data_IF_951792090606
#
_entry.id   IF_951792090606
#
_cell.length_a   1.000
_cell.length_b   1.000
_cell.length_c   1.000
_cell.angle_alpha   90.00
_cell.angle_beta   90.00
_cell.angle_gamma   90.00
#
_symmetry.space_group_name_H-M   'P 1'
#
loop_
_entity.id
_entity.type
_entity.pdbx_description
1 polymer ?
#
# COMPACT_ATOMS: atom_id res chain seq x y z
N UNK A 1 -19.94 -15.46 0.69
CA UNK A 1 -19.82 -14.91 -0.82
C UNK A 1 -18.56 -13.71 -0.45
N UNK A 2 -18.15 -13.57 -2.25
CA UNK A 2 -17.05 -12.74 -1.99
C UNK A 2 -17.39 -11.98 -3.50
N UNK A 3 -16.81 -10.43 -3.33
CA UNK A 3 -17.37 -9.81 -4.80
C UNK A 3 -16.18 -9.73 -4.89
N UNK A 4 -15.24 -10.38 -5.77
CA UNK A 4 -13.93 -10.08 -6.06
C UNK A 4 -14.05 -8.61 -7.18
N UNK A 5 -12.79 -7.52 -7.35
CA UNK A 5 -12.92 -6.33 -8.18
C UNK A 5 -13.38 -6.71 -9.09
N UNK A 6 -13.31 -5.47 -9.95
CA UNK A 6 -14.57 -5.78 -11.63
C UNK A 6 -13.88 -6.13 -12.43
N UNK A 7 -12.12 -6.18 -12.17
CA UNK A 7 -11.49 -6.11 -13.43
C UNK A 7 -11.05 -7.37 -13.35
N UNK A 8 -11.48 -8.50 -11.66
CA UNK A 8 -11.27 -10.38 -12.27
C UNK A 8 -12.19 -10.74 -13.14
N UNK A 9 -12.00 -11.93 -13.85
CA UNK A 9 -13.05 -12.86 -14.23
C UNK A 9 -14.24 -13.18 -13.08
N UNK A 10 -15.61 -13.40 -13.32
CA UNK A 10 -16.21 -14.12 -12.47
C UNK A 10 -16.21 -15.31 -12.44
N UNK A 11 -15.50 -16.10 -11.57
CA UNK A 11 -14.93 -17.48 -11.61
C UNK A 11 -14.74 -17.85 -10.65
N UNK A 12 -15.14 -18.95 -10.01
CA UNK A 12 -15.04 -19.76 -8.75
C UNK A 12 -13.90 -19.81 -8.07
N UNK A 13 -12.77 -19.93 -9.21
CA UNK A 13 -11.32 -19.73 -8.31
C UNK A 13 -10.62 -18.91 -8.44
N UNK A 14 -11.44 -17.68 -8.45
CA UNK A 14 -11.31 -16.08 -8.04
C UNK A 14 -11.93 -15.91 -6.82
N UNK A 15 -13.17 -16.21 -7.25
CA UNK A 15 -13.82 -16.07 -5.75
C UNK A 15 -13.35 -16.55 -4.12
N UNK A 16 -12.36 -18.25 -4.76
CA UNK A 16 -11.82 -18.47 -3.64
C UNK A 16 -10.38 -17.85 -2.97
N UNK A 17 -10.18 -17.66 -4.45
CA UNK A 17 -8.40 -16.84 -3.57
C UNK A 17 -8.78 -15.27 -3.28
N UNK A 18 -10.12 -14.91 -3.37
CA UNK A 18 -10.42 -13.60 -3.06
C UNK A 18 -10.59 -13.95 -1.44
N UNK A 19 -11.63 -14.79 -1.27
CA UNK A 19 -12.02 -15.24 -0.09
C UNK A 19 -10.55 -15.64 1.11
N UNK A 20 -9.72 -16.23 0.41
CA UNK A 20 -8.38 -16.24 1.18
C UNK A 20 -7.49 -15.21 1.65
N UNK A 21 -7.74 -14.28 0.58
CA UNK A 21 -6.96 -12.99 0.74
C UNK A 21 -7.86 -12.39 2.27
N UNK A 22 -9.29 -11.98 1.75
CA UNK A 22 -10.28 -11.51 3.59
C UNK A 22 -9.79 -12.18 4.19
N UNK A 23 -9.68 -13.59 4.43
CA UNK A 23 -9.93 -14.54 5.81
C UNK A 23 -7.87 -13.90 6.17
N UNK A 24 -6.68 -13.80 4.99
CA UNK A 24 -5.74 -13.52 5.76
C UNK A 24 -5.63 -11.92 6.22
N UNK A 25 -6.22 -11.17 5.59
CA UNK A 25 -6.49 -9.72 5.84
C UNK A 25 -7.17 -9.88 7.61
N UNK A 26 -8.15 -10.80 7.70
CA UNK A 26 -9.31 -11.14 9.16
C UNK A 26 -7.62 -11.53 10.27
N UNK A 27 -7.10 -12.44 9.82
CA UNK A 27 -5.87 -13.07 10.73
C UNK A 27 -4.78 -11.92 11.29
N UNK A 28 -4.84 -11.16 9.86
CA UNK A 28 -3.46 -10.05 10.49
C UNK A 28 -4.28 -9.43 11.56
N UNK A 29 -5.63 -8.71 11.20
CA UNK A 29 -6.46 -7.97 12.23
C UNK A 29 -6.51 -8.33 13.79
N UNK A 30 -6.68 -9.76 13.56
CA UNK A 30 -6.52 -10.58 14.99
C UNK A 30 -5.30 -10.25 16.00
N UNK A 31 -3.99 -10.49 15.11
CA UNK A 31 -2.54 -10.13 16.03
C UNK A 31 -2.35 -8.93 15.41
N UNK A 32 -2.52 -7.54 15.21
CA UNK A 32 -2.54 -6.49 15.77
C UNK A 32 -3.35 -6.35 17.26
N UNK A 33 -4.36 -6.43 17.33
CA UNK A 33 -5.43 -6.76 18.10
C UNK A 33 -4.52 -7.15 19.86
N UNK A 34 -3.67 -8.35 19.43
CA UNK A 34 -2.49 -8.61 20.41
C UNK A 34 -1.86 -8.03 21.08
N UNK A 35 -0.66 -7.18 19.94
CA UNK A 35 -0.06 -6.28 19.66
C UNK A 35 -0.39 -5.63 20.81
N UNK A 36 -1.75 -4.84 20.09
CA UNK A 36 -2.44 -3.85 21.06
C UNK A 36 -2.71 -3.81 22.76
N UNK A 37 -3.11 -5.38 23.28
CA UNK A 37 -3.62 -6.16 24.04
C UNK A 37 -2.10 -5.93 25.08
N UNK A 38 -0.80 -6.40 24.52
CA UNK A 38 0.27 -6.64 25.06
C UNK A 38 0.80 -4.90 25.56
N UNK A 39 0.60 -4.26 24.84
CA UNK A 39 1.20 -2.88 24.70
C UNK A 39 0.54 -1.80 26.27
N UNK A 40 -0.81 -2.85 26.14
CA UNK A 40 -1.98 -2.13 27.32
C UNK A 40 -1.26 -2.53 28.84
N UNK A 41 -1.26 -4.02 28.64
CA UNK A 41 -0.63 -5.07 29.81
C UNK A 41 0.86 -4.37 29.99
N UNK A 42 1.56 -4.23 29.48
CA UNK A 42 2.82 -3.10 29.47
C UNK A 42 2.69 -2.25 30.51
N UNK A 43 1.76 -1.60 30.00
CA UNK A 43 1.55 -0.35 30.51
C UNK A 43 1.80 0.85 29.67
N UNK A 44 2.12 0.64 28.69
CA UNK A 44 3.13 1.53 27.77
C UNK A 44 2.30 1.89 26.53
N UNK A 45 0.51 1.83 26.64
CA UNK A 45 -0.19 1.72 25.45
C UNK A 45 -0.24 3.16 25.42
N UNK A 46 0.15 4.12 26.09
CA UNK A 46 -0.48 5.47 26.93
C UNK A 46 1.04 6.55 26.51
N UNK A 47 2.23 6.33 26.05
CA UNK A 47 3.30 6.15 26.24
C UNK A 47 4.01 5.98 24.18
N UNK A 48 3.38 5.10 23.47
CA UNK A 48 3.44 4.91 22.32
C UNK A 48 2.60 5.17 21.32
N UNK A 49 3.41 5.70 19.91
CA UNK A 49 2.76 5.85 18.94
C UNK A 49 3.11 4.78 17.89
N UNK A 50 1.08 4.62 17.71
CA UNK A 50 1.22 3.28 16.26
C UNK A 50 0.99 3.62 15.29
N UNK A 51 1.67 3.27 14.42
CA UNK A 51 1.15 3.15 12.62
C UNK A 51 1.27 2.18 12.52
N UNK A 52 0.54 1.89 11.60
CA UNK A 52 0.20 0.40 10.93
C UNK A 52 -0.14 1.20 9.43
N UNK A 53 0.94 0.40 8.76
CA UNK A 53 0.88 0.80 6.97
C UNK A 53 1.24 -0.49 6.30
N UNK A 54 0.75 -0.62 5.12
CA UNK A 54 1.47 -1.37 4.04
C UNK A 54 2.39 -0.78 3.18
N UNK A 55 3.29 -1.86 2.77
CA UNK A 55 4.34 -1.64 1.83
C UNK A 55 4.26 -1.52 0.73
N UNK A 56 3.48 -2.55 0.35
CA UNK A 56 2.86 -2.22 -1.07
C UNK A 56 1.43 -3.00 -1.28
N UNK A 57 0.86 -3.08 -2.03
CA UNK A 57 -0.94 -3.29 -2.53
C UNK A 57 -0.85 -5.00 -2.73
N UNK A 58 -1.73 -5.16 -2.31
CA UNK A 58 -2.13 -6.85 -2.31
C UNK A 58 -1.42 -7.70 -3.51
N UNK A 59 -1.34 -8.71 -3.08
CA UNK A 59 -0.69 -9.79 -4.52
C UNK A 59 -1.30 -10.47 -5.68
N UNK A 60 -2.13 -9.96 -5.60
CA UNK A 60 -3.02 -11.09 -6.52
C UNK A 60 -2.66 -9.95 -8.06
N UNK A 61 -3.25 -10.40 -9.26
CA UNK A 61 -3.32 -9.54 -10.10
C UNK A 61 -3.50 -8.05 -10.27
N UNK A 62 -2.70 -7.21 -10.99
CA UNK A 62 -2.94 -5.65 -10.78
C UNK A 62 -2.50 -4.87 -9.27
N UNK A 63 -2.19 -5.82 -8.17
CA UNK A 63 -1.42 -5.13 -7.18
C UNK A 63 0.25 -4.89 -7.06
N UNK A 64 0.72 -5.91 -5.87
CA UNK A 64 1.92 -5.70 -5.88
C UNK A 64 2.67 -5.78 -7.50
N UNK A 65 3.42 -4.93 -7.58
CA UNK A 65 4.44 -5.09 -8.91
C UNK A 65 4.30 -4.16 -10.10
N UNK A 66 2.82 -3.55 -9.88
CA UNK A 66 2.35 -2.52 -10.81
C UNK A 66 1.75 -0.99 -10.57
N UNK A 67 2.09 -0.15 -11.25
CA UNK A 67 1.71 1.07 -10.82
C UNK A 67 0.36 1.67 -11.37
N UNK A 68 -0.40 0.65 -10.49
CA UNK A 68 -2.44 0.83 -10.19
C UNK A 68 -1.94 1.16 -9.02
N UNK A 69 -3.22 1.54 -8.69
CA UNK A 69 -3.60 2.32 -7.12
C UNK A 69 -3.58 1.16 -6.04
N UNK A 70 -4.48 -0.17 -6.95
CA UNK A 70 -3.96 -1.58 -6.42
C UNK A 70 -2.72 -1.65 -5.76
N UNK A 71 -1.45 -1.29 -6.25
CA UNK A 71 -0.36 -1.95 -6.01
C UNK A 71 0.29 -0.75 -5.10
N UNK A 72 -0.36 0.46 -4.86
CA UNK A 72 0.18 1.62 -4.08
C UNK A 72 -0.29 2.43 -3.56
N UNK A 73 -1.58 2.39 -3.33
CA UNK A 73 -2.56 3.27 -2.60
C UNK A 73 -2.72 1.96 -1.32
N UNK A 74 -1.56 2.59 -0.28
CA UNK A 74 -1.87 1.47 0.66
C UNK A 74 -2.74 1.85 2.07
N UNK A 75 -3.19 0.93 2.47
CA UNK A 75 -3.89 1.88 3.87
C UNK A 75 -2.55 2.21 5.04
N UNK A 76 -2.53 3.20 5.86
CA UNK A 76 -2.02 3.58 6.38
C UNK A 76 -3.00 4.46 7.63
N UNK A 77 -2.53 4.08 9.09
CA UNK A 77 -3.61 4.43 10.22
C UNK A 77 -2.27 4.80 11.44
N UNK A 78 -2.64 6.25 11.91
CA UNK A 78 -1.85 6.43 12.96
C UNK A 78 -2.44 7.03 14.09
N UNK A 79 -2.00 5.70 15.38
CA UNK A 79 -2.71 6.71 16.33
C UNK A 79 -1.89 7.16 17.48
N UNK A 80 -2.05 8.07 18.00
CA UNK A 80 -1.16 9.13 18.88
C UNK A 80 -1.25 9.01 20.38
N UNK A 81 -0.60 8.78 21.61
CA UNK A 81 -0.72 8.51 22.52
C UNK A 81 -0.99 9.77 23.45
N UNK A 82 -1.79 9.14 24.44
CA UNK A 82 -2.42 10.19 25.30
C UNK A 82 -1.66 10.79 26.29
N UNK A 83 -0.30 10.42 26.55
CA UNK A 83 0.51 11.04 27.34
C UNK A 83 1.32 12.20 26.45
N UNK A 84 1.35 12.25 25.31
CA UNK A 84 2.25 13.56 24.28
C UNK A 84 0.81 14.29 23.99
N UNK A 85 1.31 15.62 24.05
CA UNK A 85 0.75 16.39 23.31
C UNK A 85 0.47 16.29 21.65
N UNK A 86 -0.55 16.05 21.23
CA UNK A 86 -0.95 15.85 19.03
C UNK A 86 -0.22 16.82 18.78
N UNK A 87 0.81 16.03 17.69
CA UNK A 87 1.66 16.77 16.60
C UNK A 87 0.33 17.99 15.67
N UNK A 88 0.98 18.73 15.44
CA UNK A 88 0.62 19.92 14.39
C UNK A 88 0.13 19.15 13.04
N UNK A 89 -1.15 18.92 12.56
CA UNK A 89 -1.86 17.80 11.79
C UNK A 89 -2.64 17.04 11.69
N UNK A 90 -2.16 16.31 12.88
CA UNK A 90 -3.29 15.05 13.80
C UNK A 90 -4.33 15.53 14.13
N UNK A 91 -4.90 14.97 13.89
CA UNK A 91 -6.50 14.61 14.67
C UNK A 91 -7.37 13.49 14.55
N UNK A 92 -7.24 12.87 15.91
CA UNK A 92 -8.10 11.49 15.75
C UNK A 92 -9.61 11.59 15.11
N UNK A 93 -9.75 10.51 14.44
CA UNK A 93 -10.92 10.44 13.69
C UNK A 93 -10.80 11.05 12.14
N UNK A 94 -9.76 11.84 12.22
CA UNK A 94 -9.79 12.41 11.03
C UNK A 94 -9.34 11.54 9.71
N UNK A 95 -9.92 11.33 8.40
CA UNK A 95 -10.00 11.08 7.34
C UNK A 95 -8.98 11.67 6.34
N UNK A 96 -7.87 11.29 6.09
CA UNK A 96 -6.44 12.31 5.38
C UNK A 96 -6.54 12.25 4.09
N UNK A 97 -6.89 12.87 3.26
CA UNK A 97 -6.95 12.64 1.60
C UNK A 97 -5.22 13.35 0.92
N UNK A 98 -4.36 13.74 1.89
CA UNK A 98 -3.41 14.18 1.11
C UNK A 98 -2.39 13.18 0.40
N UNK A 99 -1.88 13.72 -0.54
CA UNK A 99 -1.07 12.98 -1.30
C UNK A 99 0.54 13.15 -0.45
N UNK A 100 0.48 11.80 0.28
CA UNK A 100 1.47 10.82 1.08
C UNK A 100 2.57 9.98 -0.18
N UNK A 101 3.99 9.85 0.17
CA UNK A 101 4.95 9.04 -0.19
C UNK A 101 4.99 7.84 1.25
N UNK A 102 5.11 6.57 0.69
CA UNK A 102 6.01 5.97 2.39
C UNK A 102 7.29 6.20 2.44
N UNK A 103 7.98 6.75 1.48
CA UNK A 103 9.28 8.00 2.22
C UNK A 103 9.24 8.90 3.30
N UNK A 104 8.06 9.98 3.12
CA UNK A 104 7.69 10.80 4.12
C UNK A 104 7.19 10.23 5.26
N UNK A 105 7.30 8.84 5.18
CA UNK A 105 7.08 8.43 6.90
C UNK A 105 8.23 8.63 7.70
N UNK A 106 9.13 7.82 6.85
CA UNK A 106 10.31 8.01 7.99
C UNK A 106 10.83 9.56 8.14
N UNK A 107 10.94 10.56 7.61
CA UNK A 107 11.12 11.98 7.47
C UNK A 107 9.70 12.47 8.72
N UNK A 108 8.97 11.82 8.81
CA UNK A 108 8.00 12.28 9.46
C UNK A 108 7.87 11.71 11.02
N UNK A 109 8.50 10.37 11.23
CA UNK A 109 9.04 9.71 12.46
C UNK A 109 10.05 10.30 12.74
N UNK A 110 11.24 10.95 12.23
CA UNK A 110 12.07 11.61 13.09
C UNK A 110 11.66 13.48 13.56
N UNK A 111 10.81 13.85 12.64
CA UNK A 111 9.86 15.23 13.34
C UNK A 111 9.46 15.07 14.15
N UNK A 112 8.19 13.88 14.45
CA UNK A 112 7.89 13.29 15.51
C UNK A 112 8.41 12.95 16.97
N UNK A 113 9.64 12.49 16.75
CA UNK A 113 11.01 12.17 17.78
C UNK A 113 11.84 13.50 18.01
N UNK A 114 11.00 14.62 17.69
CA UNK A 114 12.18 16.02 17.82
C UNK A 114 13.09 16.05 17.38
N UNK A 115 13.79 15.36 16.39
CA UNK A 115 14.80 15.21 15.74
C UNK A 115 14.81 16.12 13.97
N UNK A 116 15.61 16.36 13.71
CA UNK A 116 16.01 17.02 12.10
C UNK A 116 16.09 15.96 11.52
N UNK A 117 15.11 16.67 9.80
CA UNK A 117 15.36 15.86 8.81
C UNK A 117 16.35 15.78 8.33
N UNK A 118 17.49 15.06 7.83
CA UNK A 118 18.39 14.87 7.07
C UNK A 118 18.62 15.82 6.09
N UNK A 119 18.97 16.73 5.20
CA UNK A 119 19.52 17.24 3.87
C UNK A 119 19.18 16.48 2.81
N UNK A 120 19.60 15.54 3.15
CA UNK A 120 19.50 14.28 1.69
C UNK A 120 18.49 13.45 1.57
N UNK A 121 17.64 13.62 2.77
CA UNK A 121 16.72 12.50 2.99
C UNK A 121 15.39 13.32 2.13
N UNK A 122 14.74 12.48 1.41
CA UNK A 122 13.99 13.07 -0.31
C UNK A 122 12.46 12.86 0.50
N UNK A 123 11.98 12.74 1.29
CA UNK A 123 10.61 12.07 2.68
C UNK A 123 10.54 13.80 2.67
N UNK A 124 9.10 14.28 2.82
CA UNK A 124 8.54 15.14 3.55
C UNK A 124 7.46 15.02 4.52
N UNK A 125 8.25 15.63 5.85
CA UNK A 125 7.48 15.50 6.89
C UNK A 125 5.74 15.70 6.91
N UNK A 126 4.97 14.94 7.15
CA UNK A 126 3.64 15.43 7.01
C UNK A 126 2.78 15.40 8.07
N UNK A 127 3.55 15.13 9.48
CA UNK A 127 2.95 15.80 10.99
C UNK A 127 4.06 16.07 11.70
N UNK A 128 3.72 16.98 12.40
CA UNK A 128 4.92 17.74 13.31
C UNK A 128 4.98 19.67 12.76
N UNK A 129 6.06 20.14 13.92
CA UNK A 129 5.73 21.71 13.67
C UNK A 129 6.66 22.09 12.32
N UNK A 130 7.15 21.59 11.98
CA UNK A 130 8.04 21.76 10.27
C UNK A 130 7.31 21.19 9.57
N UNK A 131 5.86 21.37 9.20
CA UNK A 131 4.88 20.72 8.33
C UNK A 131 5.15 21.61 6.78
N UNK A 132 6.00 21.01 6.18
CA UNK A 132 6.59 21.65 4.83
C UNK A 132 5.15 21.60 3.92
N UNK A 133 5.17 22.48 2.89
CA UNK A 133 3.99 22.18 2.02
C UNK A 133 3.47 20.83 1.27
N UNK A 134 2.27 20.83 1.43
CA UNK A 134 1.59 19.61 1.14
C UNK A 134 2.51 18.74 -0.31
N UNK A 135 2.70 17.68 -0.08
CA UNK A 135 3.23 16.94 -1.61
C UNK A 135 1.86 17.18 -2.75
N UNK A 136 2.55 17.60 -3.50
CA UNK A 136 1.40 17.47 -4.35
C UNK A 136 1.34 15.99 -5.33
N UNK A 137 2.68 15.42 -5.93
CA UNK A 137 2.61 14.18 -6.57
C UNK A 137 3.33 12.97 -5.63
N UNK A 138 3.14 12.02 -5.68
CA UNK A 138 3.95 10.79 -5.86
C UNK A 138 4.27 10.03 -6.77
N UNK A 139 5.77 9.89 -6.98
CA UNK A 139 6.22 9.55 -8.17
C UNK A 139 6.55 7.90 -8.29
N UNK A 140 6.00 6.60 -8.98
CA UNK A 140 6.23 5.44 -8.59
C UNK A 140 7.46 4.72 -10.14
N UNK A 141 7.82 3.93 -10.13
CA UNK A 141 8.27 2.98 -11.06
C UNK A 141 8.60 2.00 -11.42
N UNK A 142 8.38 1.43 -12.34
CA UNK A 142 8.44 -0.06 -12.95
C UNK A 142 9.75 0.03 -13.76
N UNK A 143 10.58 -1.19 -14.14
CA UNK A 143 10.88 -1.69 -15.04
C UNK A 143 11.05 -2.86 -14.92
N UNK A 144 11.57 -3.86 -14.30
CA UNK A 144 11.45 -5.44 -14.19
C UNK A 144 10.96 -5.85 -13.22
N UNK A 145 10.22 -6.94 -12.93
CA UNK A 145 9.90 -7.59 -12.30
C UNK A 145 10.08 -9.07 -12.85
N UNK A 146 11.10 -10.28 -11.90
CA UNK A 146 11.19 -11.82 -12.05
C UNK A 146 11.67 -11.58 -13.61
N UNK A 147 11.08 -12.24 -14.44
CA UNK A 147 10.99 -12.65 -15.57
C UNK A 147 10.83 -11.69 -16.68
N UNK A 148 9.82 -11.01 -16.60
CA UNK A 148 9.63 -9.85 -17.20
C UNK A 148 9.87 -8.35 -16.98
N UNK A 149 10.42 -8.15 -18.07
CA UNK A 149 10.99 -6.76 -18.20
C UNK A 149 9.31 -6.17 -18.48
N UNK A 150 8.73 -4.96 -17.54
CA UNK A 150 8.12 -4.11 -18.20
C UNK A 150 8.54 -2.71 -17.24
N UNK A 151 8.74 -1.78 -18.12
CA UNK A 151 8.79 -0.21 -18.01
C UNK A 151 7.80 0.82 -17.99
N UNK A 152 7.55 1.03 -16.33
CA UNK A 152 6.40 2.06 -16.72
C UNK A 152 6.92 2.91 -15.74
N UNK A 153 6.38 4.12 -15.64
CA UNK A 153 6.48 5.57 -14.50
C UNK A 153 5.23 5.62 -14.22
N UNK A 154 4.61 6.32 -13.41
CA UNK A 154 3.56 6.85 -12.74
C UNK A 154 3.74 8.16 -11.96
N UNK A 155 2.44 9.33 -12.24
CA UNK A 155 2.66 10.26 -11.11
C UNK A 155 1.25 10.35 -10.94
N UNK A 156 1.07 9.90 -9.52
CA UNK A 156 -0.57 10.72 -8.96
C UNK A 156 -0.15 11.89 -8.25
N UNK A 157 -1.85 12.72 -8.38
CA UNK A 157 -1.83 13.76 -7.73
C UNK A 157 -3.28 13.56 -7.13
N UNK A 158 -3.74 14.62 -6.27
CA UNK A 158 -4.81 14.17 -5.49
C UNK A 158 -6.40 13.83 -6.62
N UNK A 159 -6.32 14.03 -7.68
CA UNK A 159 -7.58 14.27 -8.52
C UNK A 159 -7.17 12.90 -9.27
N UNK A 160 -5.51 12.96 -10.24
CA UNK A 160 -5.45 12.51 -11.54
C UNK A 160 -4.11 11.01 -10.42
N UNK A 161 -4.45 10.26 -11.46
CA UNK A 161 -3.06 8.77 -11.94
C UNK A 161 -3.02 9.13 -13.08
N UNK A 162 -1.72 9.11 -13.87
CA UNK A 162 -1.34 9.08 -14.77
C UNK A 162 -0.13 8.07 -14.59
N UNK A 163 0.07 6.84 -15.70
CA UNK A 163 0.69 5.90 -16.26
C UNK A 163 1.22 5.73 -17.13
N UNK A 164 2.61 5.52 -17.68
CA UNK A 164 3.45 6.09 -18.75
C UNK A 164 3.39 4.06 -18.83
N UNK A 165 3.43 3.91 -19.85
CA UNK A 165 3.98 2.37 -20.40
C UNK A 165 4.62 2.71 -21.76
N UNK A 166 6.13 2.08 -20.90
CA UNK A 166 7.11 2.15 -22.18
C UNK A 166 7.59 1.05 -22.72
N UNK A 167 7.11 -0.38 -22.12
CA UNK A 167 6.82 -1.45 -23.21
C UNK A 167 5.84 -2.12 -23.52
N UNK A 168 4.40 -0.97 -23.99
CA UNK A 168 3.39 -1.45 -24.72
C UNK A 168 3.16 -2.92 -25.23
N UNK A 169 3.85 -3.84 -25.98
CA UNK A 169 3.75 -5.16 -26.30
C UNK A 169 3.55 -6.02 -25.10
N UNK A 170 4.15 -5.55 -24.47
CA UNK A 170 4.11 -6.48 -22.94
C UNK A 170 2.44 -6.59 -22.65
N UNK A 171 1.68 -7.43 -23.00
CA UNK A 171 0.61 -7.62 -22.45
C UNK A 171 -0.17 -8.40 -21.28
N UNK A 172 -1.27 -8.26 -20.71
CA UNK A 172 -1.21 -8.75 -19.07
C UNK A 172 -2.41 -9.89 -19.58
N UNK A 173 -1.85 -10.68 -18.29
CA UNK A 173 -1.02 -10.95 -17.47
C UNK A 173 0.23 -11.46 -17.91
N UNK A 174 0.84 -10.77 -17.48
CA UNK A 174 3.04 -10.90 -17.55
C UNK A 174 3.28 -11.98 -16.75
N UNK A 175 4.25 -12.93 -17.31
CA UNK A 175 4.69 -13.88 -16.98
C UNK A 175 5.74 -13.67 -15.57
N UNK A 176 5.25 -14.37 -14.83
CA UNK A 176 5.41 -14.03 -13.14
C UNK A 176 5.24 -15.81 -12.68
N UNK A 177 6.84 -16.13 -12.77
CA UNK A 177 6.82 -18.10 -12.18
C UNK A 177 6.66 -17.77 -10.75
N UNK A 178 6.71 -17.00 -10.25
CA UNK A 178 6.53 -17.77 -8.51
C UNK A 178 5.03 -16.94 -8.14
N UNK A 179 4.20 -16.02 -8.56
CA UNK A 179 2.61 -15.96 -8.85
C UNK A 179 2.27 -16.82 -9.58
N UNK A 180 2.68 -17.17 -10.43
CA UNK A 180 1.57 -18.48 -11.08
C UNK A 180 1.90 -19.41 -10.23
N UNK A 181 2.93 -19.97 -9.16
CA UNK A 181 2.91 -21.07 -8.64
C UNK A 181 2.20 -20.72 -7.55
N UNK A 182 1.94 -19.98 -6.75
CA UNK A 182 1.26 -19.29 -5.76
C UNK A 182 -0.22 -19.13 -5.71
N UNK A 183 -0.65 -18.18 -6.98
CA UNK A 183 -2.03 -18.02 -7.08
C UNK A 183 -2.39 -18.07 -8.83
N UNK A 184 -3.82 -19.11 -8.49
CA UNK A 184 -4.35 -19.76 -9.32
C UNK A 184 -4.94 -19.31 -10.24
N UNK A 185 -5.32 -17.56 -9.85
CA UNK A 185 -6.13 -16.69 -10.82
C UNK A 185 -5.28 -16.48 -12.03
N UNK A 186 -3.88 -15.98 -11.78
CA UNK A 186 -2.77 -15.57 -12.97
C UNK A 186 -3.16 -17.22 -14.36
N UNK A 187 -2.87 -17.95 -14.25
CA UNK A 187 -2.74 -19.19 -14.82
C UNK A 187 -4.49 -18.95 -15.77
N UNK A 188 -5.59 -19.25 -14.60
CA UNK A 188 -7.07 -19.01 -15.08
C UNK A 188 -6.66 -17.77 -16.41
N UNK A 189 -6.47 -17.12 -15.81
CA UNK A 189 -6.44 -15.47 -16.68
C UNK A 189 -5.80 -15.56 -18.43
N UNK A 190 -4.71 -16.62 -18.28
CA UNK A 190 -4.02 -17.02 -19.76
C UNK A 190 -4.83 -17.62 -19.96
N UNK A 191 -5.26 -18.81 -19.64
CA UNK A 191 -6.12 -19.46 -20.06
C UNK A 191 -7.55 -18.64 -20.78
N UNK A 192 -8.26 -18.27 -20.23
CA UNK A 192 -9.28 -17.24 -20.41
C UNK A 192 -9.09 -16.42 -21.93
N UNK A 193 -8.15 -15.49 -21.47
CA UNK A 193 -7.10 -14.80 -22.85
C UNK A 193 -7.13 -15.89 -23.49
N UNK A 194 -6.36 -16.97 -23.92
CA UNK A 194 -6.41 -17.78 -25.14
C UNK A 194 -7.44 -18.72 -25.55
N UNK A 195 -8.46 -18.45 -24.86
CA UNK A 195 -10.12 -18.62 -25.46
C UNK A 195 -10.29 -17.76 -25.74
N UNK A 196 -10.17 -16.61 -25.77
CA UNK A 196 -11.01 -15.20 -26.43
C UNK A 196 -12.11 -15.19 -25.52
N UNK A 197 -11.85 -15.60 -24.17
CA UNK A 197 -12.76 -15.22 -23.35
C UNK A 197 -12.70 -13.73 -21.94
#
# INVERSE_FOLDING_TARGET
NVNPPPYYPDHPVVRQEWARYLNSASGMDVRIGWILQQLKKDGVADDTVIVFFGDNGRLEARGIHWCFDSGLHVPMVIHWPANFPAPKGYRAGLVDDRVISLIDLTATTLVMAGLEVPPLMQGQPFLGSEQTSERRFAFSARDRIDETEIRQRSVRGKRFHYVKNFTPGAGFPTLNRYKEKCFLVKPLMRELQAAGK
#
